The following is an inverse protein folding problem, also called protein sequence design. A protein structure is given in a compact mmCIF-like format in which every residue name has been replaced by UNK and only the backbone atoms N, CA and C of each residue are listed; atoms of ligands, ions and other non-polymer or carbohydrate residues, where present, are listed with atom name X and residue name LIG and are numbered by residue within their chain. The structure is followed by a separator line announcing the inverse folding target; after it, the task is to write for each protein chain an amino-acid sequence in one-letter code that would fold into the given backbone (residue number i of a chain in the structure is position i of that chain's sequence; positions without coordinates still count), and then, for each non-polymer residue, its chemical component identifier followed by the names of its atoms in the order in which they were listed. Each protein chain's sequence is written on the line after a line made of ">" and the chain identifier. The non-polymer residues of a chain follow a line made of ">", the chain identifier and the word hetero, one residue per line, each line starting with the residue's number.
data_IF_799522329581
#
_entry.id   IF_799522329581
#
_cell.length_a   1.000
_cell.length_b   1.000
_cell.length_c   1.000
_cell.angle_alpha   90.00
_cell.angle_beta   90.00
_cell.angle_gamma   90.00
#
_symmetry.space_group_name_H-M   'P 1'
#
loop_
_entity.id
_entity.type
_entity.pdbx_description
1 polymer ?
#
# COMPACT_ATOMS: atom_id res chain seq x y z
N UNK A 1 -19.22 -2.45 -17.65
CA UNK A 1 -18.47 -1.59 -17.42
C UNK A 1 -18.13 -0.56 -15.94
N UNK A 2 -17.04 -0.99 -15.31
CA UNK A 2 -17.21 -0.72 -14.37
C UNK A 2 -16.29 0.63 -14.46
N UNK A 3 -16.76 1.53 -13.74
CA UNK A 3 -15.80 2.76 -14.21
C UNK A 3 -14.30 3.44 -13.56
N UNK A 4 -13.34 2.87 -14.15
CA UNK A 4 -12.31 3.05 -13.11
C UNK A 4 -11.80 4.05 -12.91
N UNK A 5 -12.43 5.71 -12.91
CA UNK A 5 -12.69 6.87 -12.82
C UNK A 5 -12.74 6.87 -11.17
N UNK A 6 -12.78 6.05 -10.21
CA UNK A 6 -13.57 6.37 -8.39
C UNK A 6 -12.57 7.67 -8.48
N UNK A 7 -12.98 8.26 -7.22
CA UNK A 7 -12.25 9.04 -6.53
C UNK A 7 -11.08 8.25 -5.44
N UNK A 8 -11.35 7.06 -5.00
CA UNK A 8 -11.14 6.36 -4.13
C UNK A 8 -9.93 5.94 -5.08
N UNK A 9 -9.67 5.16 -6.24
CA UNK A 9 -9.20 4.31 -7.21
C UNK A 9 -7.38 5.52 -7.40
N UNK A 10 -7.77 7.09 -7.57
CA UNK A 10 -7.23 8.25 -7.66
C UNK A 10 -6.17 8.15 -6.56
N UNK A 11 -7.00 8.40 -5.13
CA UNK A 11 -5.71 8.34 -4.35
C UNK A 11 -5.36 7.42 -4.03
N UNK A 12 -5.61 5.83 -4.30
CA UNK A 12 -4.99 4.94 -3.96
C UNK A 12 -3.66 5.07 -5.11
N UNK A 13 -3.40 5.26 -5.98
CA UNK A 13 -2.54 5.63 -7.32
C UNK A 13 -1.80 6.99 -6.78
N UNK A 14 -2.04 7.82 -5.95
CA UNK A 14 -1.54 8.84 -5.41
C UNK A 14 -0.59 8.28 -4.82
N UNK A 15 -1.18 7.55 -3.27
CA UNK A 15 -0.39 6.73 -3.11
C UNK A 15 0.56 6.24 -3.32
N UNK A 16 0.70 5.18 -4.20
CA UNK A 16 1.35 4.28 -4.70
C UNK A 16 2.80 5.82 -5.39
N UNK A 17 2.48 6.50 -5.55
CA UNK A 17 3.44 7.14 -6.30
C UNK A 17 3.80 8.37 -4.92
N UNK A 18 3.39 8.50 -3.81
CA UNK A 18 4.37 9.20 -2.76
C UNK A 18 4.70 8.24 -1.88
N UNK A 19 4.75 6.71 -2.10
CA UNK A 19 5.50 5.71 -1.53
C UNK A 19 6.96 6.05 -2.01
N UNK A 20 7.12 6.04 -2.93
CA UNK A 20 8.85 6.04 -3.07
C UNK A 20 8.90 7.70 -2.92
N UNK A 21 8.27 8.35 -3.17
CA UNK A 21 8.56 10.03 -2.59
C UNK A 21 9.51 9.76 -0.66
N UNK A 22 8.47 9.28 -0.32
CA UNK A 22 8.78 9.36 0.94
C UNK A 22 9.64 8.41 1.24
N UNK A 23 9.66 7.10 0.63
CA UNK A 23 11.22 6.96 0.77
C UNK A 23 12.65 7.55 0.59
N UNK A 24 12.52 8.41 -0.32
CA UNK A 24 13.31 9.01 -0.91
C UNK A 24 13.86 10.24 0.07
N UNK A 25 12.70 10.61 1.00
CA UNK A 25 12.91 11.80 1.59
C UNK A 25 13.45 11.47 3.05
N UNK A 26 13.57 10.08 3.68
CA UNK A 26 13.59 9.43 4.52
C UNK A 26 15.16 9.16 4.19
N UNK A 27 16.13 8.86 3.14
CA UNK A 27 17.15 8.69 3.00
C UNK A 27 18.05 9.98 2.52
N UNK A 28 17.21 10.67 2.39
CA UNK A 28 17.88 12.27 2.72
C UNK A 28 17.97 12.76 4.01
N UNK A 29 17.47 11.99 4.98
CA UNK A 29 17.50 12.41 6.67
C UNK A 29 16.88 13.20 6.66
N UNK A 30 15.89 13.82 5.99
CA UNK A 30 14.39 15.17 6.13
C UNK A 30 13.25 14.01 6.79
N UNK A 31 13.37 13.83 7.78
CA UNK A 31 12.40 13.09 8.99
C UNK A 31 11.30 14.15 8.74
N UNK A 32 10.99 15.20 9.14
CA UNK A 32 10.33 15.97 9.59
C UNK A 32 9.57 16.24 7.81
N UNK A 33 9.99 16.05 6.51
CA UNK A 33 8.69 16.79 5.70
C UNK A 33 8.21 14.78 5.53
N UNK A 34 9.29 13.51 5.59
CA UNK A 34 9.30 12.67 5.75
C UNK A 34 7.23 12.02 6.65
N UNK A 35 7.48 12.30 7.89
CA UNK A 35 6.63 12.67 8.40
C UNK A 35 5.33 13.10 8.35
N UNK A 36 5.13 14.70 7.38
CA UNK A 36 4.19 15.28 6.85
C UNK A 36 3.63 14.26 5.89
N UNK A 37 4.50 13.89 4.86
CA UNK A 37 4.18 13.08 3.71
C UNK A 37 3.25 11.58 4.50
N UNK A 38 3.70 10.95 5.22
CA UNK A 38 3.52 9.57 5.76
C UNK A 38 1.97 9.87 6.75
N UNK A 39 1.92 11.15 7.20
CA UNK A 39 0.38 11.79 7.64
C UNK A 39 -0.50 11.87 6.46
N UNK A 40 0.38 12.48 5.59
CA UNK A 40 -0.74 12.81 4.07
C UNK A 40 -1.59 11.72 3.30
N UNK A 41 -0.50 10.35 3.37
CA UNK A 41 -0.60 9.17 2.86
C UNK A 41 -1.39 8.30 2.99
N UNK A 42 -1.69 8.76 5.02
CA UNK A 42 -2.31 7.29 5.87
C UNK A 42 -3.67 8.45 5.64
N UNK A 43 -4.01 9.36 5.81
CA UNK A 43 -5.14 10.33 5.45
C UNK A 43 -5.38 10.46 4.45
N UNK A 44 -5.04 10.14 3.22
CA UNK A 44 -5.66 9.67 2.10
C UNK A 44 -6.48 8.19 2.04
N UNK A 45 -5.54 7.42 2.70
CA UNK A 45 -6.37 5.83 2.80
C UNK A 45 -7.27 5.99 3.62
N UNK A 46 -7.36 6.68 4.50
CA UNK A 46 -8.95 6.77 5.79
C UNK A 46 -10.10 7.46 4.63
N UNK A 47 -9.57 8.19 4.03
CA UNK A 47 -10.60 9.40 3.33
C UNK A 47 -10.82 7.99 2.19
N UNK A 48 -10.16 7.53 1.62
CA UNK A 48 -10.55 7.00 0.43
C UNK A 48 -11.07 5.61 0.75
N UNK A 49 -11.12 4.71 1.50
CA UNK A 49 -11.98 3.62 2.68
C UNK A 49 -12.81 4.04 3.44
N UNK A 50 -12.90 5.61 3.72
CA UNK A 50 -14.37 6.52 4.18
C UNK A 50 -15.38 6.43 3.02
N UNK A 51 -14.56 6.77 1.73
CA UNK A 51 -15.67 6.93 1.05
C UNK A 51 -16.23 5.87 -0.19
N UNK A 52 -15.25 5.12 0.31
CA UNK A 52 -15.65 3.43 -0.43
C UNK A 52 -17.31 3.10 0.32
N UNK A 53 -16.63 3.72 1.87
CA UNK A 53 -17.98 2.49 2.81
C UNK A 53 -18.98 3.23 2.43
N UNK A 54 -19.06 4.68 2.25
CA UNK A 54 -20.68 5.72 2.45
C UNK A 54 -21.20 5.57 0.96
N UNK A 55 -20.38 5.37 0.29
CA UNK A 55 -20.83 5.62 -1.20
C UNK A 55 -20.83 4.39 -1.58
N UNK A 56 -22.04 3.74 -1.70
CA UNK A 56 -21.77 2.20 -2.54
C UNK A 56 -21.65 2.27 -4.37
N UNK A 57 -21.85 3.21 -5.04
CA UNK A 57 -22.06 3.76 -6.33
C UNK A 57 -20.51 3.93 -6.70
N UNK A 58 -19.10 3.97 -5.74
CA UNK A 58 -17.87 4.53 -5.85
C UNK A 58 -16.86 3.36 -5.46
N UNK A 59 -17.71 2.37 -5.23
CA UNK A 59 -17.16 0.70 -4.97
C UNK A 59 -16.97 0.09 -6.65
N UNK A 60 -15.67 -0.03 -6.41
CA UNK A 60 -14.88 -0.08 -7.82
C UNK A 60 -14.20 -1.87 -7.50
N UNK A 61 -14.43 -3.07 -8.05
CA UNK A 61 -13.57 -4.19 -8.04
C UNK A 61 -12.38 -4.45 -8.22
N UNK A 62 -11.76 -3.18 -9.24
CA UNK A 62 -10.69 -2.95 -9.16
C UNK A 62 -9.67 -2.06 -7.88
N UNK A 63 -10.47 -1.38 -7.79
CA UNK A 63 -10.20 -0.10 -6.33
C UNK A 63 -10.10 -1.85 -5.00
N UNK A 64 -11.18 -2.00 -4.77
CA UNK A 64 -10.91 -3.11 -3.43
C UNK A 64 -9.43 -3.27 -3.99
N UNK A 65 -9.31 -4.28 -5.12
CA UNK A 65 -7.74 -5.15 -5.13
C UNK A 65 -6.48 -4.10 -4.97
N UNK A 66 -6.58 -2.91 -5.79
CA UNK A 66 -5.51 -2.13 -5.31
C UNK A 66 -5.46 -1.45 -4.20
N UNK A 67 -6.37 -1.00 -3.27
CA UNK A 67 -5.85 -0.67 -1.71
C UNK A 67 -4.82 -1.78 -0.62
N UNK A 68 -5.12 -3.08 -0.96
CA UNK A 68 -4.58 -3.84 -0.73
C UNK A 68 -2.41 -3.68 -1.07
N UNK A 69 -2.46 -3.24 -2.43
CA UNK A 69 -1.71 -3.58 -2.80
C UNK A 69 -0.85 -2.34 -2.76
N UNK A 70 -1.49 -0.96 -2.94
CA UNK A 70 -0.83 0.71 -2.65
C UNK A 70 -0.51 0.37 -1.30
N UNK A 71 -1.38 0.03 0.27
CA UNK A 71 -1.11 -0.53 1.11
C UNK A 71 0.32 -1.17 1.61
N UNK A 72 0.51 -2.18 0.96
CA UNK A 72 2.16 -2.77 1.03
C UNK A 72 2.84 -2.35 0.25
N UNK A 73 2.65 -1.21 -1.00
CA UNK A 73 3.92 -1.05 -1.22
C UNK A 73 4.34 0.32 -0.64
N UNK A 74 3.47 1.32 -0.01
CA UNK A 74 3.22 2.38 1.13
C UNK A 74 4.41 1.62 2.51
N UNK A 75 4.18 0.33 2.40
CA UNK A 75 4.59 0.09 4.01
C UNK A 75 6.26 -0.80 3.88
N UNK A 76 5.98 -1.49 1.92
CA UNK A 76 7.22 -2.25 1.91
C UNK A 76 8.36 -1.01 1.77
N UNK A 77 8.04 -0.31 1.02
CA UNK A 77 8.96 1.43 1.14
C UNK A 77 9.31 2.11 1.94
N UNK A 78 8.43 2.10 2.64
CA UNK A 78 8.69 2.57 4.17
C UNK A 78 9.95 1.74 4.92
N UNK A 79 9.23 0.41 5.11
CA UNK A 79 10.65 -0.45 6.04
C UNK A 79 11.67 -0.28 5.02
N UNK A 80 12.16 -0.68 3.89
CA UNK A 80 13.17 -0.49 3.04
C UNK A 80 14.43 1.04 3.03
N UNK A 81 13.48 2.28 3.64
CA UNK A 81 14.03 3.78 3.53
C UNK A 81 14.50 3.76 4.96
N UNK A 82 13.43 3.30 5.70
CA UNK A 82 14.07 3.33 7.52
C UNK A 82 15.31 2.06 7.69
N UNK A 83 15.23 1.23 6.64
CA UNK A 83 16.75 0.36 6.70
C UNK A 83 17.88 1.14 5.85
N UNK A 84 17.77 1.65 4.72
CA UNK A 84 18.77 2.81 4.48
C UNK A 84 19.23 4.01 5.18
N UNK A 85 18.36 4.28 6.07
CA UNK A 85 18.29 5.41 6.85
C UNK A 85 18.71 4.88 8.41
N UNK A 86 19.70 3.51 8.16
CA UNK A 86 20.09 2.65 9.26
C UNK A 86 19.03 2.75 10.80
N UNK A 87 17.94 3.16 10.54
CA UNK A 87 17.57 3.22 12.06
C UNK A 87 16.75 1.69 12.22
N UNK A 88 16.69 0.98 11.10
CA UNK A 88 16.24 -0.61 11.37
C UNK A 88 17.03 -1.46 10.87
N UNK A 89 17.16 -2.76 11.42
CA UNK A 89 18.50 -3.42 11.20
C UNK A 89 17.79 -4.57 9.76
N UNK A 90 18.55 -4.55 8.95
CA UNK A 90 17.90 -4.87 7.18
C UNK A 90 17.61 -6.50 7.73
N UNK A 91 17.78 -7.37 8.67
CA UNK A 91 17.13 -8.10 9.44
C UNK A 91 15.52 -8.68 9.64
N UNK A 92 15.31 -7.23 10.42
CA UNK A 92 13.54 -6.91 10.65
C UNK A 92 12.97 -6.65 8.94
N UNK A 93 13.65 -5.97 8.66
CA UNK A 93 12.45 -5.91 7.21
C UNK A 93 12.84 -6.69 6.01
N UNK A 94 13.67 -7.67 5.88
CA UNK A 94 13.90 -8.93 5.43
C UNK A 94 12.92 -9.80 5.80
N UNK A 95 12.64 -10.02 7.25
CA UNK A 95 12.04 -10.62 7.59
C UNK A 95 9.89 -10.44 7.81
N UNK A 96 10.37 -8.91 7.59
CA UNK A 96 8.61 -8.44 7.11
C UNK A 96 8.30 -8.54 5.38
N UNK A 97 9.40 -8.15 4.93
CA UNK A 97 8.69 -8.60 3.30
C UNK A 97 8.81 -9.73 3.37
N UNK A 98 9.82 -11.03 3.76
CA UNK A 98 9.39 -12.62 3.72
C UNK A 98 7.91 -13.25 4.21
N UNK A 99 7.14 -12.45 5.47
CA UNK A 99 6.07 -12.51 5.46
C UNK A 99 4.93 -11.89 4.64
N UNK A 100 5.02 -11.04 4.45
CA UNK A 100 4.09 -10.31 3.35
C UNK A 100 4.28 -11.27 2.36
N UNK A 101 5.26 -11.51 1.17
CA UNK A 101 5.45 -12.75 0.31
C UNK A 101 4.27 -14.01 0.38
N UNK A 102 4.58 -14.34 1.86
CA UNK A 102 3.87 -15.30 2.00
C UNK A 102 2.55 -15.78 2.33
N UNK A 103 2.29 -14.20 2.90
CA UNK A 103 0.63 -14.41 2.94
C UNK A 103 0.16 -14.00 1.45
N UNK A 104 0.70 -13.17 0.64
CA UNK A 104 0.15 -13.74 -0.94
C UNK A 104 0.14 -14.53 -1.38
N UNK A 105 1.32 -15.80 -1.31
CA UNK A 105 1.24 -16.78 -1.94
C UNK A 105 0.88 -17.72 -0.70
N UNK A 106 0.18 -17.33 0.26
CA UNK A 106 -0.73 -18.36 0.83
C UNK A 106 -2.21 -17.96 0.22
N UNK A 107 -2.70 -16.72 0.13
CA UNK A 107 -4.09 -16.29 -0.06
C UNK A 107 -3.79 -16.76 -1.98
N UNK A 108 -2.74 -16.68 -2.98
CA UNK A 108 -2.69 -17.25 -4.05
C UNK A 108 -3.26 -19.38 -4.20
N UNK A 109 -2.49 -19.45 -3.06
CA UNK A 109 -2.66 -21.11 -2.95
C UNK A 109 -3.98 -21.88 -2.63
N UNK A 110 -4.70 -20.76 -2.08
CA UNK A 110 -5.84 -20.99 -1.44
C UNK A 110 -6.92 -20.83 -2.49
N UNK A 111 -6.56 -19.73 -3.17
CA UNK A 111 -7.33 -19.38 -4.34
C UNK A 111 -7.21 -20.38 -5.41
N UNK A 112 -6.31 -20.45 -5.59
CA UNK A 112 -6.09 -21.71 -7.03
C UNK A 112 -6.75 -23.03 -6.32
N UNK A 113 -6.80 -23.47 -5.18
CA UNK A 113 -7.94 -24.74 -4.67
C UNK A 113 -8.82 -24.49 -4.51
N UNK A 114 -9.53 -23.28 -4.36
CA UNK A 114 -10.69 -23.21 -4.06
C UNK A 114 -11.27 -22.66 -6.07
N UNK A 115 -10.72 -22.44 -6.45
CA UNK A 115 -11.59 -22.34 -8.12
C UNK A 115 -11.68 -24.25 -8.37
N UNK A 116 -12.76 -24.13 -8.84
CA UNK A 116 -13.48 -25.61 -9.59
C UNK A 116 -12.81 -25.84 -10.66
N UNK A 117 -11.81 -26.38 -11.55
CA UNK A 117 -11.48 -26.43 -12.66
C UNK A 117 -12.82 -26.71 -14.03
N UNK A 118 -12.03 -26.10 -15.00
CA UNK A 118 -13.29 -25.44 -16.01
C UNK A 118 -13.82 -26.73 -16.78
#
# INVERSE_FOLDING_TARGET
>A
YENPWTIPNILSMARMGLAPVLGYLIVEENFDVALGVFVLAGVTDLLDGFIARNWANQKSALGSALDPLADKILISVLYVSLTCANLIPASLTSMIILRDVALIAAVFYVRYKTLSPP
#
